data_IF_999675208346
#
_entry.id   IF_999675208346
#
_cell.length_a   1.000
_cell.length_b   1.000
_cell.length_c   1.000
_cell.angle_alpha   90.00
_cell.angle_beta   90.00
_cell.angle_gamma   90.00
#
_symmetry.space_group_name_H-M   'P 1'
#
loop_
_entity.id
_entity.type
_entity.pdbx_description
1 polymer ?
#
# COMPACT_ATOMS: atom_id res chain seq x y z
N UNK A 1 1.98 -8.74 12.35
CA UNK A 1 1.12 -9.06 11.25
C UNK A 1 1.75 -9.60 10.16
N UNK A 2 1.24 -10.46 9.59
CA UNK A 2 2.32 -11.22 8.52
C UNK A 2 2.13 -10.25 7.16
N UNK A 3 1.25 -9.84 6.42
CA UNK A 3 1.62 -8.86 5.40
C UNK A 3 0.31 -8.23 5.34
N UNK A 4 -0.07 -6.73 5.12
CA UNK A 4 -1.34 -6.29 4.54
C UNK A 4 -0.94 -5.87 3.40
N UNK A 5 -2.06 -6.09 2.61
CA UNK A 5 -2.77 -6.05 1.16
C UNK A 5 -3.74 -5.00 1.00
N UNK A 6 -3.90 -4.29 0.90
CA UNK A 6 -4.76 -3.22 0.30
C UNK A 6 -5.39 -3.73 -1.38
N UNK A 7 -6.53 -3.78 -1.37
CA UNK A 7 -7.47 -4.18 -2.21
C UNK A 7 -8.30 -2.41 -2.63
N UNK A 8 -8.87 -2.49 -4.04
CA UNK A 8 -9.39 -1.18 -4.38
C UNK A 8 -10.15 -1.51 -5.34
N UNK A 9 -11.57 -0.24 -5.41
CA UNK A 9 -12.29 -0.70 -6.55
C UNK A 9 -12.55 0.44 -7.49
N UNK A 10 -11.87 0.66 -8.58
CA UNK A 10 -11.84 1.30 -9.75
C UNK A 10 -13.49 1.66 -10.00
N UNK A 11 -14.01 2.81 -9.67
CA UNK A 11 -15.59 3.11 -9.19
C UNK A 11 -16.07 3.75 -11.25
N UNK A 12 -14.96 4.41 -11.65
CA UNK A 12 -15.79 4.15 -13.12
C UNK A 12 -16.16 3.29 -13.95
N UNK A 13 -14.75 2.22 -13.33
CA UNK A 13 -14.52 0.91 -14.68
C UNK A 13 -15.66 -0.01 -14.36
N UNK A 14 -16.04 -0.10 -12.74
CA UNK A 14 -17.29 -0.66 -11.96
C UNK A 14 -18.68 0.09 -12.14
N UNK A 15 -18.53 1.27 -12.60
CA UNK A 15 -19.83 1.91 -13.07
C UNK A 15 -20.14 1.47 -14.09
N UNK A 16 -19.13 1.83 -15.30
CA UNK A 16 -19.68 1.32 -16.63
C UNK A 16 -19.75 -0.28 -17.13
N UNK A 17 -19.23 -1.56 -16.14
CA UNK A 17 -19.15 -2.57 -16.10
C UNK A 17 -20.90 -3.18 -15.53
N UNK A 18 -20.89 -2.53 -14.19
CA UNK A 18 -22.40 -2.46 -13.39
C UNK A 18 -22.33 -3.90 -12.42
N UNK A 19 -20.58 -3.87 -12.02
CA UNK A 19 -19.98 -5.12 -11.41
C UNK A 19 -19.04 -4.43 -10.84
N UNK A 20 -18.85 -4.78 -9.25
CA UNK A 20 -17.98 -4.18 -8.54
C UNK A 20 -16.87 -5.26 -8.73
N UNK A 21 -15.42 -5.07 -9.72
CA UNK A 21 -14.77 -6.05 -9.35
C UNK A 21 -13.49 -5.66 -8.60
N UNK A 22 -13.47 -5.96 -7.61
CA UNK A 22 -12.13 -5.42 -6.33
C UNK A 22 -10.85 -6.44 -6.83
N UNK A 23 -9.53 -5.06 -7.23
CA UNK A 23 -8.59 -4.96 -7.68
C UNK A 23 -7.44 -5.11 -6.88
N UNK A 24 -6.27 -6.02 -6.24
CA UNK A 24 -5.42 -5.72 -5.35
C UNK A 24 -4.83 -4.16 -5.77
N UNK A 25 -4.30 -3.35 -4.95
CA UNK A 25 -3.68 -2.04 -5.41
C UNK A 25 -2.35 -2.26 -4.85
N UNK A 26 -1.76 -2.65 -3.64
CA UNK A 26 -0.45 -3.40 -3.41
C UNK A 26 -0.21 -3.91 -1.89
N UNK A 27 0.38 -4.63 -1.48
CA UNK A 27 1.55 -5.37 -0.83
C UNK A 27 2.44 -4.18 -0.11
N UNK A 28 1.95 -3.91 0.91
CA UNK A 28 2.96 -3.03 2.47
C UNK A 28 4.11 -3.88 2.13
N UNK A 29 4.49 -4.57 2.42
CA UNK A 29 6.00 -5.11 2.42
C UNK A 29 6.70 -4.90 1.14
N UNK A 30 5.89 -5.35 -0.07
CA UNK A 30 6.74 -5.56 -1.22
C UNK A 30 7.04 -3.81 -1.86
N UNK A 31 5.65 -2.97 -1.59
CA UNK A 31 5.72 -1.51 -1.82
C UNK A 31 6.48 -0.76 -0.95
N UNK A 32 6.54 -0.64 0.30
CA UNK A 32 7.73 0.07 1.09
C UNK A 32 8.86 -0.79 1.22
N UNK A 33 8.98 -1.81 0.42
CA UNK A 33 10.40 -2.84 0.85
C UNK A 33 10.61 -3.36 2.24
N UNK A 34 9.69 -3.63 2.81
CA UNK A 34 9.71 -3.95 4.33
C UNK A 34 10.08 -5.43 4.47
N UNK A 35 10.94 -5.69 5.49
CA UNK A 35 10.47 -7.14 5.74
C UNK A 35 10.07 -8.05 6.61
N UNK A 36 9.45 -6.98 7.56
CA UNK A 36 8.19 -7.44 8.19
C UNK A 36 7.38 -6.42 8.70
N UNK A 37 6.05 -6.65 9.56
CA UNK A 37 4.84 -5.77 10.10
C UNK A 37 5.10 -5.63 11.24
N UNK A 38 6.05 -4.91 12.29
CA UNK A 38 6.09 -4.82 13.74
C UNK A 38 6.51 -2.97 13.96
N UNK A 39 5.90 -3.09 15.07
CA UNK A 39 6.01 -1.34 15.38
C UNK A 39 7.15 -0.46 14.94
N UNK A 40 8.75 -1.18 15.12
CA UNK A 40 10.42 -0.74 14.77
C UNK A 40 9.91 -0.22 13.52
N UNK A 41 9.67 -1.39 12.69
CA UNK A 41 9.69 -1.30 11.05
C UNK A 41 8.43 0.07 10.24
N UNK A 42 7.54 0.06 11.42
CA UNK A 42 6.50 1.02 11.12
C UNK A 42 7.08 2.28 11.57
N UNK A 43 7.96 2.30 12.41
CA UNK A 43 8.43 3.79 12.80
C UNK A 43 9.29 4.36 11.98
N UNK A 44 10.44 3.17 11.88
CA UNK A 44 11.39 3.38 11.10
C UNK A 44 10.89 3.95 9.50
N UNK A 45 10.13 3.35 8.85
CA UNK A 45 9.00 3.78 7.55
C UNK A 45 9.00 4.96 7.84
N UNK A 46 7.88 5.89 8.87
CA UNK A 46 7.59 7.12 8.85
C UNK A 46 8.43 7.82 9.29
N UNK A 47 9.78 7.47 9.50
CA UNK A 47 10.93 8.80 9.74
C UNK A 47 11.39 8.65 7.88
N UNK A 48 11.50 7.56 7.43
CA UNK A 48 11.80 7.54 6.11
C UNK A 48 10.90 8.59 5.28
N UNK A 49 9.71 8.42 5.50
CA UNK A 49 8.60 9.42 4.90
C UNK A 49 8.64 10.67 5.10
N UNK A 50 9.38 11.33 6.32
CA UNK A 50 9.13 12.42 6.77
C UNK A 50 10.47 13.33 6.36
N UNK A 51 11.42 12.54 6.14
CA UNK A 51 12.87 12.93 5.53
C UNK A 51 12.80 13.38 4.33
N UNK A 52 11.70 13.74 3.44
CA UNK A 52 11.84 14.19 2.25
C UNK A 52 12.56 13.25 1.21
N UNK A 53 13.34 12.12 1.30
CA UNK A 53 14.42 11.71 0.15
C UNK A 53 13.78 10.46 0.37
N UNK A 54 12.80 9.62 0.52
CA UNK A 54 11.98 8.44 0.32
C UNK A 54 11.50 8.67 -1.01
N UNK A 55 11.61 8.10 -2.19
CA UNK A 55 11.14 8.37 -3.51
C UNK A 55 9.61 7.05 -3.49
N UNK A 56 9.02 7.29 -1.75
CA UNK A 56 8.19 6.23 -1.80
C UNK A 56 6.80 6.86 -1.98
N UNK A 57 6.83 7.89 -2.94
CA UNK A 57 5.58 8.25 -3.49
C UNK A 57 6.36 8.79 -5.26
N UNK A 58 6.12 8.54 -6.36
CA UNK A 58 6.33 8.82 -7.64
C UNK A 58 5.68 9.97 -8.10
#
# INVERSE_FOLDING_TARGET
>A
ILDYTQYYLDLPKANAMGRANWDTEYSLLDYYNLKDINAKSLHELADRLTQGNDNAFP
#
